data_IF_995920100044
#
_entry.id   IF_995920100044
#
_cell.length_a   1.000
_cell.length_b   1.000
_cell.length_c   1.000
_cell.angle_alpha   90.00
_cell.angle_beta   90.00
_cell.angle_gamma   90.00
#
_symmetry.space_group_name_H-M   'P 1'
#
loop_
_entity.id
_entity.type
_entity.pdbx_description
1 polymer ?
#
# COMPACT_ATOMS: atom_id res chain seq x y z
N UNK A 1 -14.74 27.04 15.40
CA UNK A 1 -13.97 26.43 13.63
C UNK A 1 -13.46 27.52 12.95
N UNK A 2 -12.04 28.30 13.30
CA UNK A 2 -11.84 29.53 12.39
C UNK A 2 -11.65 29.20 11.35
N UNK A 3 -12.58 30.41 10.68
CA UNK A 3 -12.62 30.53 8.49
C UNK A 3 -11.06 30.23 8.25
N UNK A 4 -10.40 30.61 8.94
CA UNK A 4 -8.47 30.58 8.68
C UNK A 4 -7.79 29.25 8.83
N UNK A 5 -8.68 28.10 9.44
CA UNK A 5 -7.68 26.95 9.52
C UNK A 5 -8.49 26.34 8.61
N UNK A 6 -9.83 26.82 7.89
CA UNK A 6 -10.24 25.71 7.00
C UNK A 6 -9.25 26.28 5.82
N UNK A 7 -8.81 27.79 5.36
CA UNK A 7 -8.42 28.36 4.52
C UNK A 7 -7.22 27.69 4.34
N UNK A 8 -6.41 27.07 5.49
CA UNK A 8 -4.70 26.86 5.26
C UNK A 8 -5.22 25.21 5.37
N UNK A 9 -6.24 24.61 5.82
CA UNK A 9 -6.46 23.17 5.59
C UNK A 9 -6.54 23.14 3.77
N UNK A 10 -7.67 23.66 2.93
CA UNK A 10 -7.60 23.77 1.67
C UNK A 10 -6.20 24.23 1.03
N UNK A 11 -5.39 24.74 1.66
CA UNK A 11 -3.92 25.67 0.70
C UNK A 11 -3.32 23.72 0.81
N UNK A 12 -3.07 23.41 2.20
CA UNK A 12 -2.59 21.92 2.47
C UNK A 12 -3.09 21.10 1.61
N UNK A 13 -4.19 21.09 1.18
CA UNK A 13 -4.92 19.63 0.18
C UNK A 13 -4.15 19.98 -1.35
N UNK A 14 -4.44 21.47 -1.69
CA UNK A 14 -4.27 21.91 -3.23
C UNK A 14 -2.47 20.93 -3.19
N UNK A 15 -1.09 21.04 -1.90
CA UNK A 15 -0.01 21.32 -2.36
C UNK A 15 -0.13 19.69 -2.67
N UNK A 16 -0.69 18.91 -1.49
CA UNK A 16 -0.20 17.28 -1.67
C UNK A 16 -1.15 16.91 -3.25
N UNK A 17 -2.21 17.40 -3.74
CA UNK A 17 -3.02 17.15 -5.12
C UNK A 17 -2.17 17.48 -6.00
N UNK A 18 -0.69 18.61 -5.54
CA UNK A 18 0.09 19.16 -7.12
C UNK A 18 1.58 18.34 -6.88
N UNK A 19 1.42 17.04 -6.11
CA UNK A 19 2.75 16.62 -5.65
C UNK A 19 3.73 16.95 -4.78
N UNK A 20 3.70 18.27 -4.43
CA UNK A 20 4.14 19.12 -3.60
C UNK A 20 4.24 18.34 -2.08
N UNK A 21 4.48 17.16 -1.47
CA UNK A 21 4.59 16.28 -0.88
C UNK A 21 5.72 16.98 0.96
N UNK A 22 6.44 17.90 0.11
CA UNK A 22 6.61 18.34 1.14
C UNK A 22 6.17 19.79 2.19
N UNK A 23 5.78 20.49 1.16
CA UNK A 23 4.84 21.51 1.18
C UNK A 23 3.62 21.18 2.05
N UNK A 24 3.21 19.99 1.52
CA UNK A 24 1.96 19.16 2.07
C UNK A 24 2.23 18.71 3.64
N UNK A 25 3.06 18.42 3.49
CA UNK A 25 3.62 17.57 5.44
C UNK A 25 3.95 19.21 6.05
N UNK A 26 4.40 20.06 5.95
CA UNK A 26 4.34 20.82 6.59
C UNK A 26 3.52 21.81 6.61
N UNK A 27 2.78 21.98 5.91
CA UNK A 27 1.13 22.30 6.44
C UNK A 27 0.48 21.54 7.20
N UNK A 28 0.21 20.56 6.57
CA UNK A 28 -0.24 19.79 7.61
C UNK A 28 -0.33 19.61 9.28
N UNK A 29 1.09 19.50 9.36
CA UNK A 29 1.87 19.52 10.87
C UNK A 29 1.48 20.57 11.81
N UNK A 30 1.64 22.00 10.79
CA UNK A 30 0.95 23.32 11.28
C UNK A 30 -0.01 23.47 11.56
N UNK A 31 -1.21 22.75 10.77
CA UNK A 31 -2.43 22.22 11.47
C UNK A 31 -2.57 21.29 12.45
N UNK A 32 -2.56 20.17 12.56
CA UNK A 32 -1.86 18.87 13.44
C UNK A 32 -1.44 20.14 14.76
N UNK A 33 -0.52 20.79 14.92
CA UNK A 33 0.03 21.47 15.82
C UNK A 33 -0.56 22.50 16.58
N UNK A 34 -1.59 23.12 15.84
CA UNK A 34 -2.67 24.29 16.19
C UNK A 34 -3.67 23.67 16.81
N UNK A 35 -3.98 22.08 17.09
CA UNK A 35 -4.89 21.87 17.38
C UNK A 35 -6.51 21.23 16.14
N UNK A 36 -5.81 21.88 15.36
CA UNK A 36 -7.27 21.91 14.20
C UNK A 36 -7.70 20.55 14.45
N UNK A 37 -8.88 20.13 13.92
CA UNK A 37 -9.09 18.31 13.91
C UNK A 37 -10.33 18.33 12.63
N UNK A 38 -9.56 18.15 11.55
CA UNK A 38 -10.61 17.53 10.53
C UNK A 38 -10.05 16.17 10.14
N UNK A 39 -11.13 15.15 9.54
CA UNK A 39 -10.41 13.65 9.02
C UNK A 39 -10.18 14.19 7.56
N UNK A 40 -10.26 14.96 6.86
CA UNK A 40 -9.93 15.48 5.67
C UNK A 40 -8.39 15.82 5.29
N UNK A 41 -8.00 16.14 6.33
CA UNK A 41 -6.40 16.65 5.77
C UNK A 41 -5.88 15.43 6.82
N UNK A 42 -6.05 15.22 8.36
CA UNK A 42 -5.55 14.29 9.01
C UNK A 42 -5.16 12.73 8.80
N UNK A 43 -6.33 12.14 7.55
CA UNK A 43 -6.64 11.02 6.94
C UNK A 43 -5.08 11.02 5.71
N UNK A 44 -5.05 12.07 4.74
CA UNK A 44 -3.74 12.24 3.86
C UNK A 44 -2.54 12.44 4.65
N UNK A 45 -2.61 13.59 5.76
CA UNK A 45 -1.42 13.35 6.39
C UNK A 45 -0.62 12.05 7.34
N UNK A 46 -1.67 11.45 7.64
CA UNK A 46 -1.35 9.65 7.90
C UNK A 46 -0.44 8.89 6.67
N UNK A 47 -1.07 9.00 5.83
CA UNK A 47 -0.27 8.31 4.55
C UNK A 47 0.64 9.12 3.96
N UNK A 48 1.24 10.31 4.06
CA UNK A 48 2.47 10.86 3.93
C UNK A 48 3.37 10.22 5.50
N UNK A 49 3.05 10.20 6.53
CA UNK A 49 3.95 9.49 7.17
C UNK A 49 4.32 8.02 7.24
N UNK A 50 3.03 7.41 6.60
CA UNK A 50 3.06 5.82 6.41
C UNK A 50 4.34 5.83 5.38
N UNK A 51 3.85 6.58 4.15
CA UNK A 51 5.03 6.71 3.13
C UNK A 51 6.48 6.79 3.07
N UNK A 52 6.86 7.64 3.93
CA UNK A 52 8.15 7.78 4.74
C UNK A 52 8.60 7.32 5.49
N UNK A 53 7.71 6.27 6.35
CA UNK A 53 8.54 4.93 7.01
C UNK A 53 9.06 5.50 8.60
N UNK A 54 9.24 4.14 9.48
CA UNK A 54 10.27 4.60 10.48
C UNK A 54 9.31 4.26 11.87
N UNK A 55 9.69 4.09 12.88
CA UNK A 55 8.80 3.44 14.00
C UNK A 55 8.60 4.87 14.53
N UNK A 56 8.91 6.08 14.68
CA UNK A 56 8.53 7.36 15.31
C UNK A 56 7.44 7.63 14.19
N UNK A 57 7.25 7.39 13.27
CA UNK A 57 6.33 7.83 11.94
C UNK A 57 5.06 7.17 11.80
N UNK A 58 5.09 5.57 12.04
CA UNK A 58 4.24 4.94 12.58
C UNK A 58 3.28 4.88 13.62
N UNK A 59 3.98 5.49 14.66
CA UNK A 59 3.35 5.92 16.19
C UNK A 59 2.89 6.96 15.73
N UNK A 60 3.08 7.96 15.45
CA UNK A 60 2.29 9.45 15.26
C UNK A 60 1.48 9.19 14.05
N UNK A 61 1.37 8.18 13.22
CA UNK A 61 0.27 7.60 12.36
C UNK A 61 -0.85 7.47 13.95
N UNK A 62 -1.12 6.62 14.18
CA UNK A 62 -1.51 6.43 15.06
C UNK A 62 -2.50 7.33 16.29
N UNK A 63 -1.68 8.25 16.27
CA UNK A 63 -1.96 10.08 17.39
C UNK A 63 -2.67 10.73 16.29
N UNK A 64 -2.46 10.19 15.11
CA UNK A 64 -3.15 11.43 14.16
C UNK A 64 -4.31 11.04 13.36
N UNK A 65 -4.48 9.42 13.93
CA UNK A 65 -6.04 9.06 13.33
C UNK A 65 -6.93 8.59 14.62
N UNK A 66 -6.37 8.39 15.88
CA UNK A 66 -7.23 8.59 16.91
C UNK A 66 -8.05 10.23 17.20
N UNK A 67 -6.76 11.65 16.40
CA UNK A 67 -7.67 12.61 16.45
C UNK A 67 -8.90 12.59 14.77
N UNK A 68 -8.20 12.07 13.91
CA UNK A 68 -8.95 12.36 12.52
C UNK A 68 -10.37 11.19 13.45
N UNK A 69 -10.54 10.22 13.98
CA UNK A 69 -11.75 9.68 14.64
C UNK A 69 -12.68 10.55 15.45
N UNK A 70 -12.00 11.57 15.71
CA UNK A 70 -12.96 12.36 16.49
C UNK A 70 -13.44 13.55 15.99
N UNK A 71 -13.26 13.39 14.47
CA UNK A 71 -13.24 15.07 13.75
C UNK A 71 -14.79 15.03 13.82
N UNK A 72 -15.30 16.24 13.31
CA UNK A 72 -16.92 16.45 13.07
C UNK A 72 -17.29 15.90 11.48
N UNK A 73 -16.23 15.90 10.58
CA UNK A 73 -16.33 15.66 9.22
C UNK A 73 -15.81 14.48 8.87
N UNK A 74 -15.84 13.47 9.87
CA UNK A 74 -16.02 12.03 9.55
C UNK A 74 -16.98 11.20 9.39
N UNK A 75 -17.10 10.06 8.25
CA UNK A 75 -18.11 9.66 8.20
C UNK A 75 -17.90 8.44 7.39
N UNK A 76 -18.24 7.58 7.01
CA UNK A 76 -18.55 5.76 6.81
C UNK A 76 -17.23 5.40 5.69
N UNK A 77 -16.66 6.85 4.59
CA UNK A 77 -16.01 6.28 3.53
C UNK A 77 -14.53 7.01 3.88
N UNK A 78 -14.46 7.70 5.04
CA UNK A 78 -13.19 7.69 5.46
C UNK A 78 -13.20 6.97 6.86
N UNK A 79 -13.59 6.55 7.59
CA UNK A 79 -13.63 5.62 8.17
C UNK A 79 -12.40 4.04 7.80
N UNK A 80 -13.50 3.43 6.46
CA UNK A 80 -12.45 2.81 5.67
C UNK A 80 -11.24 3.12 5.43
N UNK A 81 -10.90 3.97 4.81
CA UNK A 81 -9.86 4.79 5.08
C UNK A 81 -8.31 4.81 6.32
N UNK A 82 -9.38 5.26 7.31
CA UNK A 82 -8.69 5.60 8.60
C UNK A 82 -8.38 3.87 9.21
N UNK A 83 -9.64 3.01 8.85
CA UNK A 83 -9.04 1.21 9.35
C UNK A 83 -8.25 1.04 9.00
N UNK A 84 -7.77 0.91 7.39
CA UNK A 84 -6.73 1.00 6.64
C UNK A 84 -5.32 1.27 7.17
N UNK A 85 -5.72 2.78 7.14
CA UNK A 85 -4.15 3.41 7.58
C UNK A 85 -3.90 2.80 8.68
N UNK A 86 -5.12 2.99 10.07
CA UNK A 86 -4.31 2.07 10.84
C UNK A 86 -3.76 0.92 10.86
N UNK A 87 -4.45 -0.15 10.16
CA UNK A 87 -3.79 -1.39 9.63
C UNK A 87 -2.85 -1.17 9.41
N UNK A 88 -2.58 -0.46 8.38
CA UNK A 88 -1.09 -0.30 7.67
C UNK A 88 0.48 0.03 9.07
N UNK A 89 -0.06 0.37 9.72
CA UNK A 89 0.80 1.47 10.82
C UNK A 89 1.20 0.52 11.30
N UNK A 90 0.00 -0.53 11.61
CA UNK A 90 0.31 -1.30 12.86
C UNK A 90 1.23 -2.95 12.62
N UNK A 91 0.18 -3.06 11.24
CA UNK A 91 1.63 -3.63 10.69
C UNK A 91 2.99 -3.80 10.73
N UNK A 92 3.35 -2.18 9.95
CA UNK A 92 4.78 -1.70 10.37
C UNK A 92 5.60 -2.27 11.60
N UNK A 93 4.46 -1.81 12.37
CA UNK A 93 5.12 -1.90 13.76
C UNK A 93 5.32 -3.69 14.58
N UNK A 94 5.17 -4.44 13.43
CA UNK A 94 5.19 -5.72 13.64
C UNK A 94 3.93 -6.56 14.77
N UNK A 95 2.98 -5.91 14.68
CA UNK A 95 1.57 -6.72 15.04
C UNK A 95 0.47 -6.44 13.93
N UNK A 96 0.49 -8.06 13.46
CA UNK A 96 0.33 -8.53 12.28
C UNK A 96 -1.26 -8.93 12.51
N UNK A 97 -1.74 -9.67 13.78
CA UNK A 97 -3.26 -9.69 13.91
C UNK A 97 -3.64 -8.75 14.09
N UNK A 98 -3.07 -7.21 15.34
CA UNK A 98 -3.94 -6.10 15.21
C UNK A 98 -4.59 -5.46 13.97
N UNK A 99 -3.22 -5.35 13.15
CA UNK A 99 -3.91 -4.93 11.82
C UNK A 99 -4.57 -5.82 10.42
N UNK A 100 -5.10 -7.30 10.97
CA UNK A 100 -5.49 -8.04 10.46
C UNK A 100 -6.92 -7.48 10.71
N UNK A 101 -7.00 -7.77 12.28
CA UNK A 101 -8.07 -7.29 12.79
C UNK A 101 -8.76 -6.16 12.36
N UNK A 102 -8.34 -4.89 12.11
CA UNK A 102 -8.79 -3.83 11.85
C UNK A 102 -9.19 -4.09 10.50
N UNK A 103 -8.58 -4.51 9.44
CA UNK A 103 -9.08 -4.60 8.09
C UNK A 103 -10.26 -5.81 7.91
N UNK A 104 -10.39 -6.59 9.06
CA UNK A 104 -11.53 -7.78 9.11
C UNK A 104 -12.67 -6.50 9.66
N UNK A 105 -12.74 -5.48 10.58
CA UNK A 105 -13.87 -5.04 11.11
C UNK A 105 -14.13 -3.84 9.85
N UNK A 106 -12.98 -3.25 8.71
CA UNK A 106 -13.28 -2.60 7.82
C UNK A 106 -14.21 -3.32 7.22
N UNK A 107 -14.09 -4.74 6.24
CA UNK A 107 -14.47 -5.61 5.27
C UNK A 107 -16.13 -5.74 5.77
N UNK A 108 -16.09 -6.34 7.21
CA UNK A 108 -17.67 -6.47 7.71
C UNK A 108 -19.01 -5.70 7.47
N UNK A 109 -17.96 -3.90 7.27
CA UNK A 109 -18.82 -2.97 7.51
C UNK A 109 -19.43 -2.51 6.03
N UNK A 110 -18.45 -3.09 5.08
CA UNK A 110 -18.92 -3.36 3.69
C UNK A 110 -17.64 -3.33 2.96
N UNK A 111 -17.69 -3.86 1.30
CA UNK A 111 -16.44 -4.18 0.53
C UNK A 111 -16.32 -2.65 -0.08
N UNK A 112 -15.44 -2.62 0.24
CA UNK A 112 -14.40 -1.57 -0.81
C UNK A 112 -13.34 -2.37 -1.24
N UNK A 113 -12.86 -2.14 -2.61
CA UNK A 113 -11.47 -2.62 -3.16
C UNK A 113 -10.17 -2.11 -2.57
N UNK A 114 -9.85 -1.05 -1.44
CA UNK A 114 -8.54 -0.45 -0.79
C UNK A 114 -8.52 -2.14 0.32
N UNK A 115 -9.47 -1.85 0.70
CA UNK A 115 -9.86 -3.31 1.99
C UNK A 115 -9.62 -4.62 1.70
N UNK A 116 -10.03 -5.28 0.53
CA UNK A 116 -9.60 -6.29 -0.49
C UNK A 116 -8.40 -6.04 -0.64
N UNK A 117 -7.77 -5.58 -1.56
CA UNK A 117 -6.06 -5.21 -1.66
C UNK A 117 -5.39 -5.27 -0.14
N UNK A 118 -5.53 -4.43 0.59
CA UNK A 118 -4.88 -4.36 2.12
C UNK A 118 -4.86 -5.67 2.70
N UNK A 119 -5.74 -6.10 2.87
CA UNK A 119 -5.99 -7.75 4.14
C UNK A 119 -5.72 -8.63 3.00
N UNK A 120 -5.86 -8.72 2.05
CA UNK A 120 -5.45 -9.87 0.70
C UNK A 120 -3.85 -10.04 0.91
N UNK A 121 -3.24 -8.88 0.94
CA UNK A 121 -1.52 -8.87 1.17
C UNK A 121 -1.05 -8.99 2.27
N UNK A 122 -2.27 -8.27 3.71
CA UNK A 122 -1.68 -8.94 5.17
C UNK A 122 -2.01 -10.38 5.16
N UNK A 123 -2.90 -11.21 4.53
CA UNK A 123 -2.72 -12.91 4.91
C UNK A 123 -1.66 -13.34 4.05
N UNK A 124 -1.17 -12.85 2.74
CA UNK A 124 -0.19 -13.74 2.04
C UNK A 124 1.09 -13.63 3.24
N UNK A 125 1.33 -12.41 3.77
CA UNK A 125 2.19 -11.83 5.07
C UNK A 125 2.34 -12.68 6.12
N UNK A 126 1.17 -13.18 6.35
CA UNK A 126 1.10 -14.24 7.22
C UNK A 126 1.13 -15.22 7.22
N UNK A 127 1.47 -15.80 6.23
CA UNK A 127 1.78 -17.06 5.90
C UNK A 127 0.50 -18.15 5.60
N UNK A 128 -0.51 -17.90 6.09
CA UNK A 128 -1.75 -18.79 5.44
C UNK A 128 -2.39 -19.08 3.93
N UNK A 129 -1.68 -20.19 3.26
CA UNK A 129 -2.07 -20.26 2.48
C UNK A 129 -3.66 -20.35 1.83
N UNK A 130 -4.44 -20.80 2.72
CA UNK A 130 -5.80 -21.67 2.39
C UNK A 130 -6.29 -20.00 2.80
N UNK A 131 -6.15 -19.69 3.84
CA UNK A 131 -6.71 -17.61 4.22
C UNK A 131 -6.88 -16.79 2.90
N UNK A 132 -5.45 -16.75 2.39
CA UNK A 132 -5.04 -16.12 1.36
C UNK A 132 -5.71 -16.17 -0.17
N UNK A 133 -5.63 -17.46 -0.48
CA UNK A 133 -6.41 -17.97 -1.34
C UNK A 133 -8.14 -17.51 -1.54
N UNK A 134 -8.32 -17.81 -0.73
CA UNK A 134 -9.83 -17.75 -0.58
C UNK A 134 -9.95 -16.32 -0.58
N UNK A 135 -9.42 -15.90 0.62
CA UNK A 135 -9.92 -14.07 0.58
C UNK A 135 -9.96 -13.23 -1.01
N UNK A 136 -8.18 -13.87 -1.56
CA UNK A 136 -7.55 -13.21 -2.87
C UNK A 136 -8.69 -13.53 -3.87
N UNK A 137 -9.42 -14.87 -3.99
CA UNK A 137 -10.46 -15.24 -4.84
C UNK A 137 -11.48 -14.88 -4.83
N UNK A 138 -12.15 -14.08 -3.57
CA UNK A 138 -12.94 -13.52 -3.26
C UNK A 138 -13.21 -11.73 -4.14
N UNK A 139 -11.90 -11.41 -3.41
CA UNK A 139 -11.63 -10.38 -3.83
C UNK A 139 -11.42 -9.90 -5.47
N UNK A 140 -11.06 -10.83 -6.21
CA UNK A 140 -11.48 -10.87 -7.79
C UNK A 140 -12.19 -11.28 -8.09
N UNK A 141 -13.60 -11.79 -7.79
CA UNK A 141 -14.80 -11.77 -7.79
C UNK A 141 -15.67 -10.51 -8.24
N UNK A 142 -15.00 -9.58 -6.72
CA UNK A 142 -15.49 -8.40 -6.64
C UNK A 142 -14.94 -7.59 -7.51
N UNK A 143 -13.89 -7.34 -8.03
CA UNK A 143 -13.30 -6.92 -9.36
C UNK A 143 -12.23 -7.61 -9.62
N UNK A 144 -12.34 -7.86 -11.24
CA UNK A 144 -11.05 -9.25 -11.41
C UNK A 144 -10.42 -8.36 -12.69
N UNK A 145 -10.96 -6.45 -13.01
CA UNK A 145 -9.58 -5.62 -13.26
C UNK A 145 -8.85 -4.91 -12.20
N UNK A 146 -9.08 -5.28 -11.42
CA UNK A 146 -7.87 -4.85 -10.13
C UNK A 146 -6.84 -5.16 -9.92
N UNK A 147 -5.34 -4.10 -10.73
CA UNK A 147 -4.37 -5.13 -10.96
C UNK A 147 -3.32 -5.52 -9.16
N UNK A 148 -4.11 -4.74 -8.89
CA UNK A 148 -3.50 -5.09 -7.09
C UNK A 148 -4.23 -6.36 -6.32
N UNK A 149 -5.32 -6.81 -7.11
CA UNK A 149 -6.38 -7.74 -6.47
C UNK A 149 -5.44 -9.18 -7.20
N UNK A 150 -5.49 -8.83 -8.68
CA UNK A 150 -4.51 -10.09 -9.38
C UNK A 150 -2.79 -10.26 -9.00
N UNK A 151 -2.38 -9.48 -8.46
CA UNK A 151 -0.89 -9.16 -8.20
C UNK A 151 -0.91 -10.30 -6.59
N UNK A 152 -1.70 -9.76 -6.13
CA UNK A 152 -2.28 -10.69 -4.58
C UNK A 152 -2.46 -11.93 -4.87
N UNK A 153 -3.56 -12.27 -5.45
CA UNK A 153 -3.65 -13.63 -5.98
C UNK A 153 -2.47 -14.22 -6.63
N UNK A 154 -1.53 -13.46 -7.42
CA UNK A 154 -0.37 -14.14 -8.18
C UNK A 154 0.79 -14.49 -7.15
N UNK A 155 0.84 -13.60 -6.28
CA UNK A 155 1.81 -13.47 -4.94
C UNK A 155 1.03 -14.88 -4.09
N UNK A 156 0.14 -15.25 -3.74
CA UNK A 156 -0.45 -16.22 -3.06
C UNK A 156 0.05 -17.79 -3.83
N UNK A 157 -0.03 -17.58 -5.13
CA UNK A 157 0.10 -18.56 -5.49
C UNK A 157 1.81 -19.24 -5.71
N UNK A 158 2.95 -17.75 -6.30
CA UNK A 158 3.81 -17.59 -6.24
C UNK A 158 4.68 -18.03 -5.16
N UNK A 159 3.87 -17.83 -3.78
CA UNK A 159 4.93 -17.70 -2.53
C UNK A 159 4.17 -18.16 -1.30
N UNK A 160 2.84 -18.92 -1.66
CA UNK A 160 2.49 -19.75 -0.60
C UNK A 160 2.16 -21.08 -1.01
N UNK A 161 1.71 -21.35 -1.92
CA UNK A 161 1.10 -22.80 -2.81
C UNK A 161 2.60 -23.30 -3.71
N UNK A 162 3.62 -22.36 -4.80
CA UNK A 162 4.53 -22.70 -5.56
C UNK A 162 4.54 -22.87 -7.28
N UNK A 163 2.72 -22.43 -7.08
CA UNK A 163 2.20 -22.68 -8.56
C UNK A 163 2.67 -21.68 -9.12
N UNK A 164 3.77 -21.44 -9.54
CA UNK A 164 4.63 -20.82 -10.51
C UNK A 164 4.08 -20.40 -12.02
N UNK A 165 3.06 -21.77 -11.83
CA UNK A 165 2.37 -21.28 -13.70
C UNK A 165 1.22 -20.69 -13.49
N UNK A 166 0.36 -21.00 -12.83
CA UNK A 166 -0.68 -20.54 -12.36
C UNK A 166 -0.75 -18.82 -11.76
N UNK A 167 0.83 -18.81 -11.09
CA UNK A 167 1.01 -17.46 -10.38
C UNK A 167 1.31 -16.63 -11.61
N UNK A 168 2.31 -16.85 -12.83
CA UNK A 168 2.63 -16.10 -14.32
C UNK A 168 1.57 -15.90 -14.30
N UNK A 169 0.43 -16.58 -14.83
CA UNK A 169 -0.91 -15.77 -15.89
C UNK A 169 -1.45 -14.58 -15.16
N UNK A 170 -1.24 -14.64 -13.76
CA UNK A 170 -2.02 -13.67 -13.09
C UNK A 170 -0.92 -12.64 -12.95
N UNK A 171 0.07 -12.86 -12.68
CA UNK A 171 1.19 -11.56 -12.92
C UNK A 171 1.03 -10.49 -14.07
N UNK A 172 0.94 -11.69 -15.54
CA UNK A 172 0.70 -11.27 -16.45
C UNK A 172 -0.35 -10.47 -16.68
N UNK A 173 -1.47 -10.62 -16.05
CA UNK A 173 -2.99 -10.16 -16.43
C UNK A 173 -2.85 -8.44 -15.24
N UNK A 174 -2.34 -8.40 -14.38
CA UNK A 174 -1.42 -7.48 -13.74
C UNK A 174 -0.93 -6.59 -14.83
N UNK A 175 0.10 -6.94 -14.64
CA UNK A 175 0.86 -6.17 -15.87
C UNK A 175 -0.06 -5.74 -17.03
N UNK A 176 -0.58 -6.56 -17.93
CA UNK A 176 -1.55 -5.93 -18.61
C UNK A 176 -2.21 -4.82 -18.35
N UNK A 177 -3.20 -4.53 -17.86
CA UNK A 177 -4.00 -3.48 -16.88
C UNK A 177 -2.60 -2.99 -16.46
N UNK A 178 -2.06 -2.67 -15.70
CA UNK A 178 -0.99 -1.67 -14.96
C UNK A 178 0.93 -2.27 -15.37
N UNK A 179 1.37 -1.63 -16.07
CA UNK A 179 2.62 -2.12 -16.62
C UNK A 179 3.91 -1.36 -16.07
N UNK A 180 3.28 -0.29 -14.88
CA UNK A 180 4.15 0.24 -13.63
C UNK A 180 4.06 -0.43 -12.12
N UNK A 181 3.34 -1.65 -11.94
CA UNK A 181 3.05 -2.18 -10.55
C UNK A 181 4.61 -2.63 -10.35
N UNK A 182 4.95 -2.33 -9.20
CA UNK A 182 6.45 -2.83 -8.35
C UNK A 182 6.13 -3.78 -8.17
N UNK A 183 5.44 -4.82 -7.61
CA UNK A 183 5.41 -6.41 -7.06
C UNK A 183 5.26 -6.67 -8.23
N UNK A 184 4.66 -6.59 -8.98
CA UNK A 184 4.51 -7.71 -10.31
C UNK A 184 5.34 -7.13 -11.35
N UNK A 185 6.24 -6.61 -11.88
CA UNK A 185 7.23 -6.08 -12.36
C UNK A 185 8.53 -7.17 -11.45
N UNK A 186 8.68 -6.94 -10.31
CA UNK A 186 9.57 -7.64 -9.70
C UNK A 186 9.39 -9.03 -9.82
N UNK A 187 8.17 -9.53 -9.52
CA UNK A 187 7.99 -10.81 -9.65
C UNK A 187 8.06 -11.34 -11.49
N UNK A 188 7.65 -10.36 -12.04
CA UNK A 188 8.00 -10.66 -13.44
C UNK A 188 9.68 -11.14 -14.01
N UNK A 189 10.64 -10.37 -13.17
CA UNK A 189 11.75 -10.16 -13.73
C UNK A 189 12.34 -11.12 -12.47
N UNK A 190 11.60 -12.01 -11.88
CA UNK A 190 12.05 -13.45 -11.52
C UNK A 190 12.24 -14.32 -12.89
N UNK A 191 11.26 -14.21 -12.94
CA UNK A 191 10.84 -15.29 -14.32
C UNK A 191 11.83 -14.89 -15.70
N UNK A 192 12.07 -13.84 -15.77
CA UNK A 192 12.73 -13.52 -16.83
C UNK A 192 14.24 -13.94 -16.61
N UNK A 193 14.51 -13.51 -15.33
CA UNK A 193 16.20 -14.47 -14.95
C UNK A 193 16.22 -15.92 -15.00
N UNK A 194 14.90 -16.56 -14.21
CA UNK A 194 14.94 -18.00 -14.60
C UNK A 194 15.27 -18.81 -16.09
N UNK A 195 14.78 -17.75 -16.89
CA UNK A 195 14.61 -17.68 -18.06
C UNK A 195 16.36 -17.29 -19.02
N UNK A 196 16.82 -16.88 -18.58
CA UNK A 196 18.32 -16.48 -19.15
C UNK A 196 18.11 -15.00 -19.65
N UNK A 197 16.26 -14.41 -19.29
CA UNK A 197 16.46 -13.14 -19.88
C UNK A 197 16.99 -11.86 -19.09
N UNK A 198 18.22 -12.06 -18.68
CA UNK A 198 18.90 -10.74 -18.02
C UNK A 198 18.82 -9.34 -18.19
N UNK A 199 18.66 -9.12 -19.54
CA UNK A 199 18.17 -7.86 -20.35
C UNK A 199 16.43 -7.11 -19.74
N UNK A 200 15.55 -7.97 -19.50
CA UNK A 200 14.51 -7.92 -19.59
C UNK A 200 14.12 -8.10 -18.43
N UNK A 201 14.57 -8.61 -17.30
CA UNK A 201 15.04 -8.48 -15.55
C UNK A 201 14.91 -7.27 -15.34
N UNK A 202 16.46 -6.97 -16.09
CA UNK A 202 17.14 -5.31 -15.65
C UNK A 202 15.84 -4.50 -16.17
N UNK A 203 15.22 -4.58 -17.02
CA UNK A 203 14.43 -3.15 -17.53
C UNK A 203 13.24 -2.91 -16.47
N UNK A 204 12.48 -4.40 -16.23
CA UNK A 204 11.63 -4.25 -15.27
C UNK A 204 11.81 -3.95 -13.60
N UNK A 205 13.41 -4.60 -13.45
CA UNK A 205 13.63 -3.33 -11.58
C UNK A 205 13.75 -2.35 -12.12
N UNK A 206 14.10 -1.72 -12.91
CA UNK A 206 14.42 -0.55 -13.44
C UNK A 206 13.06 0.68 -13.65
N UNK A 207 12.62 -0.13 -14.13
CA UNK A 207 10.87 0.43 -14.37
C UNK A 207 10.33 0.67 -12.78
N UNK A 208 10.40 -0.60 -11.77
CA UNK A 208 9.63 -0.80 -10.47
C UNK A 208 10.38 0.33 -9.73
N UNK A 209 11.90 0.42 -9.76
CA UNK A 209 12.39 1.83 -8.96
C UNK A 209 11.71 3.34 -9.10
N UNK A 210 11.18 3.43 -10.55
CA UNK A 210 10.41 4.44 -10.31
C UNK A 210 9.50 4.86 -10.05
N UNK A 211 8.54 3.91 -9.61
CA UNK A 211 7.34 3.66 -9.24
C UNK A 211 7.41 3.82 -7.79
N UNK A 212 5.75 4.72 -7.40
CA UNK A 212 5.47 5.09 -5.98
C UNK A 212 5.61 3.97 -4.91
N UNK A 213 6.07 3.62 -4.02
CA UNK A 213 6.65 2.70 -2.87
C UNK A 213 5.48 2.50 -1.87
N UNK A 214 4.54 2.03 -1.69
CA UNK A 214 3.81 1.77 -0.91
C UNK A 214 3.90 1.22 0.61
N UNK A 215 3.62 1.14 1.39
CA UNK A 215 4.10 0.50 2.51
C UNK A 215 3.57 -1.45 2.75
N UNK A 216 2.66 -1.28 1.74
CA UNK A 216 2.20 -2.40 1.02
C UNK A 216 2.87 -2.96 0.20
N UNK A 217 4.04 -2.82 -0.55
CA UNK A 217 4.69 -3.52 -1.51
C UNK A 217 5.45 -4.63 -0.43
N UNK A 218 5.86 -5.36 -1.25
CA UNK A 218 6.56 -7.05 -1.06
C UNK A 218 7.67 -6.55 -1.42
N UNK A 219 8.18 -5.85 -2.75
CA UNK A 219 9.72 -5.62 -3.29
C UNK A 219 9.66 -4.05 -2.56
N UNK A 220 10.87 -4.00 -1.72
CA UNK A 220 11.66 -2.76 -1.49
C UNK A 220 12.59 -2.54 -2.06
N UNK A 221 12.69 -1.04 -2.62
CA UNK A 221 14.03 -0.33 -2.95
C UNK A 221 15.18 -1.38 -2.67
N UNK A 222 15.39 -1.48 -1.56
CA UNK A 222 16.43 -1.74 -1.32
C UNK A 222 17.08 -3.74 -1.76
N UNK A 223 15.62 -4.05 -1.88
CA UNK A 223 16.07 -5.95 -2.58
C UNK A 223 16.37 -5.59 -4.16
N UNK A 224 15.11 -4.72 -4.79
CA UNK A 224 15.41 -4.39 -6.44
C UNK A 224 17.05 -3.83 -6.72
N UNK A 225 17.16 -2.80 -5.66
CA UNK A 225 19.17 -1.93 -6.18
C UNK A 225 19.92 -3.48 -5.41
N UNK A 226 19.90 -4.05 -4.64
CA UNK A 226 20.46 -5.43 -4.32
C UNK A 226 20.39 -6.20 -5.97
N UNK A 227 19.41 -6.14 -6.37
CA UNK A 227 18.93 -7.37 -7.04
C UNK A 227 19.82 -6.97 -8.48
N UNK A 228 19.77 -5.61 -8.35
CA UNK A 228 20.03 -5.08 -9.69
C UNK A 228 21.59 -4.95 -9.73
N UNK A 229 22.30 -4.24 -8.68
CA UNK A 229 23.70 -4.38 -8.69
C UNK A 229 24.13 -5.77 -8.29
N UNK A 230 23.88 -7.06 -8.16
CA UNK A 230 23.97 -8.59 -8.03
C UNK A 230 24.19 -9.26 -9.56
N UNK A 231 23.14 -8.24 -10.93
CA UNK A 231 23.32 -8.35 -12.16
C UNK A 231 24.60 -7.69 -12.92
N UNK A 232 24.76 -6.42 -12.18
CA UNK A 232 25.62 -5.37 -12.79
C UNK A 232 27.02 -5.89 -12.38
N UNK A 233 27.28 -6.83 -11.47
CA UNK A 233 28.82 -7.24 -11.02
C UNK A 233 28.82 -8.52 -11.88
N UNK A 234 28.15 -9.27 -12.42
CA UNK A 234 28.11 -10.51 -13.72
C UNK A 234 28.74 -10.45 -14.82
N UNK A 235 29.03 -9.51 -15.15
CA UNK A 235 29.56 -8.64 -16.26
C UNK A 235 31.09 -8.90 -16.11
#
# INVERSE_FOLDING_TARGET
MGLMDGIKMRKALMLHQKGDIAGAKAAYEALYNSGYMAASYLLPYSVILLKEGGEANYLKVKEVLKKAEKASDMNEDKRAQLLMNYAVAQYKLGKMDEAIHLLELAHQRGHCGIVYQALGFLYIELGDADKALAYNLEALDYDDEDPVTLDNLAQTYYRLLGDKETALKYFQMAHEIKNTQIDTLYFLAQYDLEAGRKADAVAKLKIALEGNFSPLNYATRDMINAQLSALGSAE
#
